data_IF_609235770557
#
_entry.id   IF_609235770557
#
_cell.length_a   1.000
_cell.length_b   1.000
_cell.length_c   1.000
_cell.angle_alpha   90.00
_cell.angle_beta   90.00
_cell.angle_gamma   90.00
#
_symmetry.space_group_name_H-M   'P 1'
#
loop_
_entity.id
_entity.type
_entity.pdbx_description
1 polymer ?
#
# COMPACT_ATOMS: atom_id res chain seq x y z
N UNK A 1 14.76 -7.58 7.23
CA UNK A 1 13.80 -6.92 7.84
C UNK A 1 13.37 -5.40 7.29
N UNK A 2 12.21 -4.93 6.46
CA UNK A 2 12.05 -3.75 5.96
C UNK A 2 11.01 -3.61 6.72
N UNK A 3 10.49 -1.92 6.77
CA UNK A 3 9.27 -1.18 7.26
C UNK A 3 8.97 -1.12 6.09
N UNK A 4 7.31 -1.39 6.03
CA UNK A 4 6.66 -0.27 4.96
C UNK A 4 5.47 0.46 5.96
N UNK A 5 5.22 1.36 5.16
CA UNK A 5 4.33 2.54 5.53
C UNK A 5 2.86 2.15 4.48
N UNK A 6 1.76 1.79 4.68
CA UNK A 6 0.58 1.15 3.99
C UNK A 6 -0.61 2.10 4.31
N UNK A 7 -1.45 2.25 3.41
CA UNK A 7 -2.82 3.44 3.21
C UNK A 7 -3.82 2.59 2.36
N UNK A 8 -4.97 2.16 3.21
CA UNK A 8 -5.82 1.84 2.68
C UNK A 8 -6.46 2.98 2.02
N UNK A 9 -6.58 2.33 0.48
CA UNK A 9 -7.30 3.56 -0.42
C UNK A 9 -9.37 3.49 -0.15
N UNK A 10 -9.60 4.98 0.20
CA UNK A 10 -11.07 4.69 0.00
C UNK A 10 -11.90 4.58 1.73
N UNK A 11 -10.75 4.48 2.40
CA UNK A 11 -10.97 4.28 4.05
C UNK A 11 -10.87 5.68 4.53
N UNK A 12 -11.13 6.51 5.45
CA UNK A 12 -11.25 6.62 6.77
C UNK A 12 -9.87 6.42 7.49
N UNK A 13 -9.07 5.82 7.50
CA UNK A 13 -7.93 5.55 8.41
C UNK A 13 -6.63 6.13 8.01
N UNK A 14 -5.98 6.07 8.71
CA UNK A 14 -4.31 6.66 9.31
C UNK A 14 -3.48 5.76 8.55
N UNK A 15 -2.22 6.56 7.61
CA UNK A 15 -1.44 5.10 7.33
C UNK A 15 -1.08 3.93 8.38
N UNK A 16 -0.39 2.91 8.27
CA UNK A 16 -0.42 2.02 8.95
C UNK A 16 1.20 1.24 9.02
N UNK A 17 1.75 0.87 9.56
CA UNK A 17 3.26 -0.01 9.20
C UNK A 17 3.34 -1.04 9.24
N UNK A 18 3.63 -2.03 8.50
CA UNK A 18 3.88 -3.57 8.31
C UNK A 18 5.66 -3.98 8.56
N UNK A 19 5.94 -5.05 8.88
CA UNK A 19 7.37 -5.32 8.68
C UNK A 19 7.44 -6.43 8.23
N UNK A 20 7.82 -6.52 6.78
CA UNK A 20 8.76 -8.02 5.97
C UNK A 20 10.01 -8.08 5.93
N UNK A 21 10.37 -9.44 5.61
CA UNK A 21 11.73 -9.99 4.73
C UNK A 21 11.98 -9.11 3.87
N UNK A 22 13.14 -8.92 2.99
CA UNK A 22 13.46 -8.47 2.21
C UNK A 22 13.02 -9.70 0.94
N UNK A 23 13.08 -11.11 1.74
CA UNK A 23 13.23 -12.29 0.84
C UNK A 23 11.44 -13.03 0.45
N UNK A 24 10.65 -11.98 1.54
CA UNK A 24 9.30 -12.21 1.59
C UNK A 24 8.59 -12.02 0.24
N UNK A 25 7.49 -12.57 0.08
CA UNK A 25 6.70 -12.87 -1.04
C UNK A 25 5.59 -11.62 -0.94
N UNK A 26 5.23 -11.24 -1.84
CA UNK A 26 3.89 -10.06 -2.27
C UNK A 26 2.67 -10.97 -1.02
N UNK A 27 2.27 -12.21 -1.32
CA UNK A 27 1.43 -12.91 -0.60
C UNK A 27 2.07 -12.84 0.95
N UNK A 28 3.06 -12.77 1.33
CA UNK A 28 3.40 -12.73 3.00
C UNK A 28 3.13 -11.15 3.41
N UNK A 29 3.58 -10.39 2.35
CA UNK A 29 2.92 -8.85 2.58
C UNK A 29 1.59 -8.81 2.85
N UNK A 30 0.32 -9.33 1.69
CA UNK A 30 -0.83 -9.06 1.60
C UNK A 30 -1.33 -10.14 2.80
N UNK A 31 -0.58 -10.45 3.88
CA UNK A 31 -0.99 -12.02 4.92
C UNK A 31 -0.62 -10.74 6.46
N UNK A 32 0.30 -10.22 6.23
CA UNK A 32 0.99 -9.22 7.13
C UNK A 32 0.15 -7.62 7.06
N UNK A 33 -0.51 -7.55 5.83
CA UNK A 33 -0.91 -5.88 6.14
C UNK A 33 -2.74 -6.41 6.79
N UNK A 34 -2.87 -7.64 6.06
CA UNK A 34 -4.46 -8.02 6.92
C UNK A 34 -4.43 -8.25 8.43
N UNK A 35 -3.33 -9.33 8.60
CA UNK A 35 -3.12 -8.91 10.34
C UNK A 35 -3.10 -8.12 10.80
N UNK A 36 -2.23 -7.00 10.12
CA UNK A 36 -2.59 -5.32 11.10
C UNK A 36 -3.23 -4.88 11.46
N UNK A 37 -4.74 -4.98 10.47
CA UNK A 37 -5.88 -4.26 9.92
C UNK A 37 -6.92 -5.19 10.17
N UNK A 38 -7.07 -6.49 10.69
CA UNK A 38 -7.69 -7.35 10.66
C UNK A 38 -9.25 -7.09 11.05
N UNK A 39 -9.45 -6.35 10.87
CA UNK A 39 -10.81 -5.50 11.90
C UNK A 39 -11.51 -4.43 10.74
N UNK A 40 -10.23 -4.09 9.72
CA UNK A 40 -11.03 -3.01 8.87
C UNK A 40 -10.93 -3.87 7.43
N UNK A 41 -9.80 -5.25 7.77
CA UNK A 41 -9.75 -6.17 6.13
C UNK A 41 -10.25 -7.47 6.46
N UNK A 42 -11.61 -7.55 6.08
CA UNK A 42 -12.68 -8.52 6.97
C UNK A 42 -12.49 -9.02 5.38
N UNK A 43 -12.07 -9.39 4.22
CA UNK A 43 -12.08 -10.03 3.04
C UNK A 43 -10.40 -10.86 3.04
N UNK A 44 -10.19 -11.93 2.20
CA UNK A 44 -9.14 -12.98 2.39
C UNK A 44 -7.47 -11.77 1.73
N UNK A 45 -6.91 -12.26 2.50
CA UNK A 45 -5.50 -11.34 2.14
C UNK A 45 -5.09 -11.49 0.61
N UNK A 46 -5.21 -12.51 0.25
CA UNK A 46 -5.20 -12.99 -1.21
C UNK A 46 -6.48 -11.72 -2.02
N UNK A 47 -7.37 -11.85 -1.94
CA UNK A 47 -8.27 -10.52 -2.49
C UNK A 47 -7.71 -9.10 -2.07
N UNK A 48 -7.08 -8.75 -1.76
CA UNK A 48 -6.04 -7.18 -1.48
C UNK A 48 -5.21 -7.23 -2.95
N UNK A 49 -5.62 -5.73 -3.62
CA UNK A 49 -4.88 -5.27 -4.33
C UNK A 49 -3.71 -3.99 -3.76
N UNK A 50 -2.38 -4.60 -3.67
CA UNK A 50 -1.80 -3.65 -3.55
C UNK A 50 -0.79 -3.08 -4.83
N UNK A 51 -0.81 -1.69 -4.70
CA UNK A 51 0.08 -0.91 -5.83
C UNK A 51 1.08 -0.19 -4.48
N UNK A 52 1.90 0.16 -5.87
CA UNK A 52 3.67 0.91 -5.19
C UNK A 52 3.11 2.30 -5.70
N UNK A 53 3.06 2.56 -3.96
CA UNK A 53 2.71 4.40 -3.62
C UNK A 53 3.65 5.12 -4.42
N UNK A 54 3.95 5.34 -5.42
CA UNK A 54 5.16 5.87 -6.17
C UNK A 54 4.86 6.02 -7.89
N UNK A 55 4.87 7.67 -7.88
CA UNK A 55 4.75 7.74 -9.40
C UNK A 55 5.82 7.58 -10.22
N UNK A 56 5.10 7.55 -11.69
CA UNK A 56 6.20 7.29 -12.75
C UNK A 56 7.40 7.80 -12.50
N UNK A 57 7.75 9.14 -12.26
CA UNK A 57 8.86 9.99 -11.92
C UNK A 57 9.92 9.59 -10.71
N UNK A 58 9.41 8.26 -9.75
CA UNK A 58 9.97 7.96 -9.28
C UNK A 58 9.92 8.41 -7.49
N UNK A 59 8.58 9.43 -7.66
CA UNK A 59 8.17 10.04 -5.91
C UNK A 59 7.15 9.03 -5.50
N UNK A 60 7.59 8.76 -4.25
CA UNK A 60 6.58 8.62 -3.30
C UNK A 60 6.14 9.03 -2.67
N UNK A 61 4.61 8.95 -2.28
CA UNK A 61 3.61 9.55 -2.24
C UNK A 61 4.03 9.71 -0.47
N UNK A 62 4.04 11.12 -0.25
CA UNK A 62 3.92 11.80 1.27
C UNK A 62 2.49 11.52 1.95
N UNK A 63 2.86 11.29 3.24
CA UNK A 63 1.90 11.27 4.45
C UNK A 63 1.57 12.35 4.66
N UNK A 64 1.84 13.69 4.18
CA UNK A 64 1.32 14.90 4.11
C UNK A 64 0.06 14.81 2.62
N UNK A 65 0.06 14.66 1.31
CA UNK A 65 -0.24 14.31 0.52
C UNK A 65 -1.31 13.43 0.86
N UNK A 66 -0.96 12.46 1.47
CA UNK A 66 -1.76 11.48 1.60
C UNK A 66 -3.38 11.95 2.99
N UNK A 67 -2.96 12.84 3.83
CA UNK A 67 -3.96 13.56 4.37
C UNK A 67 -4.88 14.42 3.42
N UNK A 68 -3.80 15.55 2.68
CA UNK A 68 -4.60 15.97 2.31
C UNK A 68 -5.93 15.72 1.03
N UNK A 69 -5.41 14.10 0.33
CA UNK A 69 -6.80 13.31 -0.16
C UNK A 69 -7.66 13.04 0.74
N UNK A 70 -7.68 12.50 1.70
CA UNK A 70 -8.70 12.46 3.08
C UNK A 70 -9.03 13.55 3.03
N UNK A 71 -8.88 14.83 2.77
CA UNK A 71 -9.80 15.91 3.38
C UNK A 71 -10.51 16.15 1.74
N UNK A 72 -10.39 15.61 1.18
CA UNK A 72 -10.95 15.98 -0.52
C UNK A 72 -10.11 17.30 -1.02
N UNK A 73 -9.11 17.55 -0.57
CA UNK A 73 -8.13 18.48 -0.88
C UNK A 73 -7.61 18.17 -2.31
N UNK A 74 -7.44 17.08 -2.67
CA UNK A 74 -6.85 16.44 -3.68
C UNK A 74 -7.91 15.67 -4.45
N UNK A 75 -7.64 16.00 -6.09
CA UNK A 75 -8.77 15.64 -6.48
C UNK A 75 -8.50 13.08 -6.90
N UNK A 76 -9.35 12.42 -6.52
CA UNK A 76 -9.22 11.12 -7.58
C UNK A 76 -8.60 11.23 -8.31
N UNK A 77 -8.26 12.13 -8.98
CA UNK A 77 -7.46 12.26 -10.38
C UNK A 77 -5.54 11.83 -10.40
N UNK A 78 -5.43 12.30 -8.62
CA UNK A 78 -4.06 12.31 -8.06
C UNK A 78 -3.83 11.13 -7.74
N UNK A 79 -4.98 10.37 -6.99
CA UNK A 79 -4.67 9.00 -6.40
C UNK A 79 -4.53 8.22 -7.37
N UNK A 80 -4.87 8.45 -8.49
CA UNK A 80 -4.63 7.31 -9.71
C UNK A 80 -3.19 7.28 -9.93
N UNK A 81 -2.31 8.63 -9.65
CA UNK A 81 -0.87 9.20 -10.07
C UNK A 81 0.06 7.89 -9.34
N UNK A 82 -1.04 7.93 -8.19
CA UNK A 82 -0.14 6.80 -7.36
C UNK A 82 -0.32 5.21 -7.15
N UNK A 83 -1.28 4.97 -7.90
CA UNK A 83 -1.55 3.33 -8.32
C UNK A 83 -1.23 2.78 -10.20
N UNK A 84 -0.29 3.22 -10.45
CA UNK A 84 0.30 2.71 -11.66
C UNK A 84 0.86 1.51 -11.75
N UNK A 85 1.34 1.19 -10.38
CA UNK A 85 2.01 -0.03 -10.47
C UNK A 85 1.59 -1.14 -9.30
N UNK A 86 0.58 -2.29 -9.86
CA UNK A 86 0.35 -2.84 -9.42
C UNK A 86 1.01 -4.43 -8.97
N UNK A 87 1.21 -4.72 -7.82
CA UNK A 87 1.85 -6.32 -7.40
C UNK A 87 1.00 -6.82 -7.43
N UNK A 88 1.17 -7.86 -8.57
CA UNK A 88 -0.19 -8.43 -8.93
C UNK A 88 0.28 -10.01 -8.51
N UNK A 89 1.79 -9.96 -9.08
CA UNK A 89 2.17 -11.78 -8.42
C UNK A 89 2.40 -11.79 -7.46
N UNK A 90 2.30 -12.81 -6.67
CA UNK A 90 2.40 -13.64 -5.31
C UNK A 90 3.34 -13.86 -5.01
N UNK A 91 4.06 -14.03 -5.91
CA UNK A 91 5.79 -14.91 -6.20
C UNK A 91 6.69 -13.86 -5.95
N UNK A 92 6.28 -12.88 -6.68
CA UNK A 92 7.07 -11.20 -6.31
C UNK A 92 7.97 -11.39 -4.65
N UNK A 93 9.28 -10.80 -5.34
CA UNK A 93 9.82 -10.63 -3.75
C UNK A 93 9.87 -9.29 -3.00
N UNK A 94 9.65 -9.06 -1.98
CA UNK A 94 9.74 -7.34 -1.64
C UNK A 94 11.03 -6.87 -2.32
N UNK A 95 12.31 -7.65 -2.26
CA UNK A 95 13.34 -7.10 -2.85
C UNK A 95 13.24 -6.66 -3.76
N UNK A 96 12.23 -7.23 -4.99
CA UNK A 96 12.41 -6.71 -6.48
C UNK A 96 11.62 -5.69 -6.68
N UNK A 97 10.44 -5.22 -5.79
CA UNK A 97 9.55 -4.02 -5.53
C UNK A 97 9.91 -2.76 -5.00
N UNK A 98 10.83 -3.04 -3.99
CA UNK A 98 11.00 -1.90 -2.99
C UNK A 98 13.10 -2.16 -2.93
N UNK A 99 12.95 -0.52 -2.85
CA UNK A 99 14.88 -0.41 -2.82
C UNK A 99 15.10 -0.78 -1.18
N UNK A 100 15.99 -1.41 -1.41
CA UNK A 100 16.82 -1.13 -0.37
C UNK A 100 16.75 -0.21 1.00
N UNK A 101 16.63 0.71 0.26
CA UNK A 101 16.34 2.29 0.90
C UNK A 101 14.97 3.15 1.00
N UNK A 102 14.45 3.00 2.03
CA UNK A 102 12.74 3.64 1.36
C UNK A 102 13.11 4.79 2.46
N UNK A 103 12.65 5.90 1.68
CA UNK A 103 12.67 7.45 1.76
C UNK A 103 11.82 7.48 3.21
N UNK A 104 12.03 7.81 4.68
CA UNK A 104 11.52 8.25 5.66
C UNK A 104 10.12 8.90 5.16
N UNK A 105 8.88 9.59 6.07
CA UNK A 105 8.04 10.30 5.99
C UNK A 105 6.82 9.86 4.52
N UNK A 106 7.00 8.67 3.94
CA UNK A 106 6.49 8.17 3.01
C UNK A 106 5.32 7.14 2.93
N UNK A 107 4.63 7.18 2.19
CA UNK A 107 3.92 5.55 1.97
C UNK A 107 4.52 5.17 0.88
N UNK A 108 4.32 3.50 1.06
CA UNK A 108 4.91 2.52 0.52
C UNK A 108 3.57 1.54 -0.39
N UNK A 109 2.93 1.09 -0.05
CA UNK A 109 1.91 0.30 -0.33
C UNK A 109 0.33 1.04 -0.06
N UNK A 110 -0.70 1.59 -1.42
CA UNK A 110 -1.63 1.53 -1.30
C UNK A 110 -2.36 0.56 -1.42
N UNK A 111 -3.34 -0.02 -0.22
CA UNK A 111 -4.54 -1.03 -0.25
C UNK A 111 -5.47 -0.72 -0.68
N UNK A 112 -5.95 -1.45 -1.75
CA UNK A 112 -7.18 -1.11 -1.97
C UNK A 112 -8.16 -2.65 -1.76
N UNK A 113 -9.10 -2.52 -0.91
CA UNK A 113 -9.91 -3.73 -0.61
C UNK A 113 -11.11 -3.84 -1.45
N UNK A 114 -10.92 -5.01 -1.73
CA UNK A 114 -12.14 -5.26 -2.89
C UNK A 114 -13.33 -5.22 -1.90
N UNK A 115 -14.37 -4.12 -2.03
CA UNK A 115 -15.32 -5.01 -1.44
C UNK A 115 -16.66 -5.67 -2.19
N UNK A 116 -16.99 -7.34 -1.74
CA UNK A 116 -17.35 -7.79 -2.51
C UNK A 116 -19.25 -6.43 -2.63
N UNK A 117 -19.16 -5.91 -3.81
CA UNK A 117 -20.57 -5.98 -4.15
C UNK A 117 -21.65 -6.65 -3.89
N UNK A 118 -22.82 -6.57 -2.51
CA UNK A 118 -23.76 -7.72 -2.17
C UNK A 118 -24.62 -7.66 -3.66
#
# INVERSE_FOLDING_TARGET
>A
MVKLFCAIVGAVGSAFSVRVDEDDSVDDLKKAIKAENATTITGDAKDLQLFLAKKEDGAWLKSKDLLRMRKGEISDEVESLYMNEEMDDPTDKICAKFPSAIPDGTIHVLVVVRSRWV
#
